data_IF_420276835333
#
_entry.id   IF_420276835333
#
_cell.length_a   1.000
_cell.length_b   1.000
_cell.length_c   1.000
_cell.angle_alpha   90.00
_cell.angle_beta   90.00
_cell.angle_gamma   90.00
#
_symmetry.space_group_name_H-M   'P 1'
#
loop_
_entity.id
_entity.type
_entity.pdbx_description
1 polymer ?
#
# COMPACT_ATOMS: atom_id res chain seq x y z
N UNK A 1 5.10 -0.49 -23.37
CA UNK A 1 4.04 -0.82 -24.20
C UNK A 1 3.59 -0.25 -25.22
N UNK A 2 2.83 -0.85 -26.38
CA UNK A 2 2.39 0.29 -27.38
C UNK A 2 0.54 0.19 -26.75
N UNK A 3 0.24 -0.32 -25.86
CA UNK A 3 -1.41 -0.56 -25.46
C UNK A 3 -1.87 1.24 -24.94
N UNK A 4 -3.04 1.53 -25.21
CA UNK A 4 -3.43 2.82 -25.08
C UNK A 4 -4.01 2.56 -23.57
N UNK A 5 -3.51 3.69 -23.07
CA UNK A 5 -3.70 3.95 -21.28
C UNK A 5 -4.73 4.78 -20.80
N UNK A 6 -5.39 4.35 -20.31
CA UNK A 6 -6.68 5.22 -20.17
C UNK A 6 -6.85 5.05 -18.53
N UNK A 7 -6.49 6.58 -17.99
CA UNK A 7 -6.97 6.40 -16.66
C UNK A 7 -8.10 6.80 -16.58
N UNK A 8 -8.38 6.39 -14.78
CA UNK A 8 -9.63 6.48 -14.26
C UNK A 8 -9.42 7.12 -12.96
N UNK A 9 -10.55 7.69 -12.31
CA UNK A 9 -10.64 8.41 -10.95
C UNK A 9 -10.39 7.48 -10.23
N UNK A 10 -9.70 7.83 -8.54
CA UNK A 10 -9.23 7.30 -7.77
C UNK A 10 -9.93 7.09 -7.09
N UNK A 11 -10.08 5.28 -6.58
CA UNK A 11 -11.00 4.80 -6.50
C UNK A 11 -12.72 4.58 -6.97
N UNK A 12 -12.69 5.22 -7.89
CA UNK A 12 -13.68 5.31 -8.29
C UNK A 12 -14.40 4.68 -9.96
N UNK A 13 -15.07 3.46 -9.25
CA UNK A 13 -15.55 2.40 -10.34
C UNK A 13 -16.69 2.77 -11.17
N UNK A 14 -17.23 4.24 -11.16
CA UNK A 14 -18.29 4.41 -11.92
C UNK A 14 -17.85 5.12 -13.18
N UNK A 15 -16.40 5.96 -12.90
CA UNK A 15 -15.75 6.54 -13.55
C UNK A 15 -14.80 5.48 -14.58
N UNK A 16 -14.20 3.96 -13.74
CA UNK A 16 -13.73 2.94 -14.53
C UNK A 16 -14.74 2.70 -15.67
N UNK A 17 -15.90 2.35 -15.29
CA UNK A 17 -16.83 1.35 -16.23
C UNK A 17 -17.30 2.71 -17.03
N UNK A 18 -17.17 3.78 -16.71
CA UNK A 18 -17.71 5.36 -18.12
C UNK A 18 -16.34 5.18 -19.23
N UNK A 19 -15.25 5.17 -18.61
CA UNK A 19 -13.88 4.79 -19.50
C UNK A 19 -13.77 3.91 -20.22
N UNK A 20 -13.91 2.45 -19.84
CA UNK A 20 -14.14 1.14 -20.49
C UNK A 20 -15.24 1.52 -21.51
N UNK A 21 -16.53 1.72 -21.52
CA UNK A 21 -17.64 2.08 -22.22
C UNK A 21 -17.19 2.74 -23.47
N UNK A 22 -16.64 4.35 -23.11
CA UNK A 22 -16.07 5.23 -23.98
C UNK A 22 -14.81 4.84 -24.64
N UNK A 23 -14.43 3.60 -24.65
CA UNK A 23 -13.17 3.23 -25.39
C UNK A 23 -13.42 2.60 -26.54
N UNK A 24 -14.36 2.53 -26.88
CA UNK A 24 -14.99 1.45 -28.05
C UNK A 24 -14.20 0.13 -27.96
N UNK A 25 -14.61 -0.73 -29.18
CA UNK A 25 -14.07 -1.94 -29.30
C UNK A 25 -12.82 -2.44 -28.51
N UNK A 26 -12.68 -3.37 -27.42
CA UNK A 26 -11.48 -3.36 -26.66
C UNK A 26 -11.85 -4.94 -26.98
N UNK A 27 -10.12 -5.74 -27.88
CA UNK A 27 -9.50 -7.26 -28.31
C UNK A 27 -9.13 -7.42 -27.33
N UNK A 28 -8.63 -6.71 -26.07
CA UNK A 28 -7.52 -7.38 -24.76
C UNK A 28 -7.25 -6.01 -24.01
N UNK A 29 -8.10 -5.86 -22.76
CA UNK A 29 -8.07 -5.13 -21.67
C UNK A 29 -7.67 -5.22 -20.59
N UNK A 30 -6.90 -4.63 -19.91
CA UNK A 30 -5.88 -4.84 -18.97
C UNK A 30 -6.55 -3.88 -18.17
N UNK A 31 -7.12 -3.93 -16.73
CA UNK A 31 -7.32 -3.20 -15.52
C UNK A 31 -6.22 -3.30 -14.71
N UNK A 32 -5.66 -2.27 -14.41
CA UNK A 32 -4.87 -2.20 -12.89
C UNK A 32 -4.87 -1.15 -11.62
N UNK A 33 -4.72 -1.99 -10.83
CA UNK A 33 -4.82 -1.09 -9.85
C UNK A 33 -3.89 -1.17 -8.45
N UNK A 34 -3.87 -0.47 -7.73
CA UNK A 34 -2.91 -0.72 -6.27
C UNK A 34 -3.97 -1.44 -5.80
N UNK A 35 -3.68 -2.33 -4.04
CA UNK A 35 -4.68 -2.95 -3.40
C UNK A 35 -4.55 -1.93 -2.31
N UNK A 36 -3.44 -1.81 -1.52
CA UNK A 36 -3.22 -0.14 -0.64
C UNK A 36 -2.89 0.46 -1.42
N UNK A 37 -3.19 2.42 -1.27
CA UNK A 37 -2.42 3.15 -1.99
C UNK A 37 -2.07 3.27 -0.95
N UNK A 38 -0.31 3.79 -1.10
CA UNK A 38 0.71 3.51 -0.78
C UNK A 38 1.26 5.44 -0.16
N UNK A 39 0.24 6.01 -0.61
CA UNK A 39 0.54 7.78 0.05
C UNK A 39 -0.73 8.43 0.55
N UNK A 40 -1.89 7.79 0.69
CA UNK A 40 -2.83 7.65 1.70
C UNK A 40 -3.71 6.96 2.79
N UNK A 41 -3.18 5.63 2.48
CA UNK A 41 -3.23 4.37 3.11
C UNK A 41 -4.61 4.24 3.00
N UNK A 42 -5.02 4.26 1.78
CA UNK A 42 -6.72 3.70 1.54
C UNK A 42 -6.54 2.24 0.90
N UNK A 43 -7.77 1.61 0.79
CA UNK A 43 -7.89 0.56 -0.11
C UNK A 43 -8.85 0.90 -1.47
N UNK A 44 -8.67 0.02 -2.82
CA UNK A 44 -9.28 -0.31 -3.69
C UNK A 44 -10.41 -0.78 -3.63
N UNK A 45 -11.58 -0.33 -4.03
CA UNK A 45 -12.68 -1.40 -3.91
C UNK A 45 -12.48 -2.53 -5.09
N UNK A 46 -11.89 -3.47 -4.66
CA UNK A 46 -11.28 -4.25 -5.40
C UNK A 46 -12.42 -5.42 -5.84
N UNK A 47 -13.21 -5.18 -5.00
CA UNK A 47 -14.74 -6.27 -5.25
C UNK A 47 -15.98 -5.96 -6.36
N UNK A 48 -15.69 -4.62 -6.14
CA UNK A 48 -16.66 -3.68 -7.51
C UNK A 48 -15.71 -3.52 -8.58
N UNK A 49 -14.25 -3.13 -8.26
CA UNK A 49 -13.38 -3.27 -9.85
C UNK A 49 -13.18 -4.41 -10.50
N UNK A 50 -13.46 -5.74 -9.89
CA UNK A 50 -13.51 -6.97 -10.19
C UNK A 50 -14.94 -7.15 -10.96
N UNK A 51 -15.92 -6.90 -10.32
CA UNK A 51 -17.62 -7.25 -10.51
C UNK A 51 -17.36 -6.12 -12.47
N UNK A 52 -16.78 -5.53 -12.54
CA UNK A 52 -16.95 -4.47 -13.66
C UNK A 52 -15.87 -5.32 -14.86
N UNK A 53 -14.09 -5.51 -14.43
CA UNK A 53 -13.64 -6.14 -15.69
C UNK A 53 -13.92 -7.52 -15.83
N UNK A 54 -15.15 -8.42 -14.99
CA UNK A 54 -15.28 -9.79 -15.40
C UNK A 54 -16.45 -9.60 -16.37
N UNK A 55 -17.23 -8.69 -15.94
CA UNK A 55 -18.75 -7.93 -16.82
C UNK A 55 -17.91 -7.55 -18.09
N UNK A 56 -17.01 -7.18 -18.56
CA UNK A 56 -16.25 -6.38 -19.81
C UNK A 56 -15.27 -7.31 -20.62
N UNK A 57 -14.91 -8.84 -19.68
CA UNK A 57 -13.98 -9.55 -20.54
C UNK A 57 -12.94 -9.00 -19.92
N UNK A 58 -12.49 -8.40 -19.20
CA UNK A 58 -10.91 -7.78 -19.19
C UNK A 58 -10.24 -8.41 -18.28
N UNK A 59 -8.52 -8.84 -18.50
CA UNK A 59 -7.82 -8.73 -17.64
C UNK A 59 -7.97 -7.73 -16.15
N UNK A 60 -8.03 -8.34 -15.08
CA UNK A 60 -7.22 -7.58 -13.84
C UNK A 60 -6.16 -8.35 -13.37
N UNK A 61 -5.86 -7.53 -12.67
CA UNK A 61 -4.32 -6.93 -12.20
C UNK A 61 -4.03 -6.36 -10.90
N UNK A 62 -3.46 -7.21 -9.82
CA UNK A 62 -3.68 -5.73 -8.37
C UNK A 62 -2.52 -6.07 -8.11
N UNK A 63 -1.52 -4.78 -8.16
CA UNK A 63 -0.23 -4.30 -7.24
C UNK A 63 -0.73 -4.49 -5.77
N UNK A 64 -0.28 -5.41 -5.13
CA UNK A 64 -0.51 -5.62 -3.67
C UNK A 64 0.61 -5.49 -2.37
N UNK A 65 1.32 -4.87 -2.77
CA UNK A 65 2.94 -4.48 -2.30
C UNK A 65 2.48 -4.09 -0.99
N UNK A 66 1.72 -3.52 -0.84
CA UNK A 66 1.38 -2.94 0.77
C UNK A 66 0.37 -3.33 1.65
N UNK A 67 -0.62 -4.48 0.71
CA UNK A 67 -1.74 -5.61 1.37
C UNK A 67 -1.03 -6.64 2.02
N UNK A 68 0.22 -7.22 0.51
CA UNK A 68 0.67 -8.43 1.38
C UNK A 68 1.56 -8.18 2.88
N UNK A 69 1.00 -9.33 4.10
CA UNK A 69 1.33 -8.94 5.19
C UNK A 69 0.61 -7.81 6.04
N UNK A 70 -0.69 -7.43 5.81
CA UNK A 70 -1.41 -6.55 6.05
C UNK A 70 -2.54 -6.86 6.06
N UNK A 71 -3.54 -7.01 5.22
CA UNK A 71 -4.34 -6.94 4.36
C UNK A 71 -4.98 -8.57 4.64
N UNK A 72 -6.15 -9.48 4.82
CA UNK A 72 -6.82 -10.15 4.89
C UNK A 72 -6.13 -11.36 6.12
N UNK A 73 -7.28 -12.51 5.84
CA UNK A 73 -6.34 -13.38 7.29
C UNK A 73 -5.13 -13.53 6.98
N UNK A 74 -4.32 -13.65 7.92
CA UNK A 74 -3.24 -14.05 8.85
C UNK A 74 -1.83 -13.29 6.99
N UNK A 75 -2.65 -12.07 6.96
CA UNK A 75 -1.87 -10.87 6.58
C UNK A 75 -1.39 -11.65 4.93
N UNK A 76 -2.82 -12.32 3.67
CA UNK A 76 -2.36 -13.06 2.76
C UNK A 76 -3.44 -12.26 1.63
N UNK A 77 -3.03 -10.76 1.47
CA UNK A 77 -3.75 -9.52 0.40
C UNK A 77 -5.13 -9.21 0.95
N UNK A 78 -4.88 -8.19 -0.05
CA UNK A 78 -6.42 -7.53 -0.50
C UNK A 78 -7.31 -8.55 -1.16
N UNK A 79 -6.52 -9.52 -2.02
CA UNK A 79 -7.49 -10.73 -2.76
C UNK A 79 -8.35 -11.59 -2.04
N UNK A 80 -7.27 -12.05 -0.64
CA UNK A 80 -8.03 -12.52 0.29
C UNK A 80 -9.01 -11.69 1.33
N UNK A 81 -8.71 -10.41 1.48
CA UNK A 81 -9.82 -9.70 1.90
C UNK A 81 -11.08 -9.69 1.79
N UNK A 82 -11.03 -9.30 0.14
CA UNK A 82 -12.67 -9.10 -0.42
C UNK A 82 -12.66 -10.68 -0.81
N UNK A 83 -12.07 -11.84 -0.49
CA UNK A 83 -12.71 -13.21 -0.78
C UNK A 83 -12.60 -13.70 -2.22
N UNK A 84 -11.74 -12.82 -2.97
CA UNK A 84 -11.74 -12.71 -4.95
C UNK A 84 -10.65 -13.86 -5.46
N UNK A 85 -10.57 -14.63 -4.31
CA UNK A 85 -9.41 -16.08 -4.96
C UNK A 85 -9.85 -16.53 -6.13
N UNK A 86 -9.49 -16.70 -7.12
CA UNK A 86 -9.07 -17.01 -8.41
C UNK A 86 -10.18 -16.21 -9.23
N UNK A 87 -10.44 -15.21 -8.59
CA UNK A 87 -11.23 -14.03 -9.62
C UNK A 87 -10.12 -12.87 -10.04
N UNK A 88 -8.73 -12.37 -9.74
CA UNK A 88 -8.41 -11.84 -10.13
C UNK A 88 -7.28 -12.48 -10.85
N UNK A 89 -6.55 -11.69 -11.99
CA UNK A 89 -5.73 -12.96 -13.18
C UNK A 89 -4.64 -12.69 -12.54
N UNK A 90 -4.03 -11.39 -12.03
CA UNK A 90 -2.21 -11.42 -12.18
C UNK A 90 -2.76 -10.23 -10.40
N UNK A 91 -1.81 -10.67 -9.57
CA UNK A 91 -1.21 -10.39 -8.09
C UNK A 91 0.26 -9.92 -8.51
N UNK A 92 0.42 -8.79 -7.80
CA UNK A 92 2.11 -8.51 -8.05
C UNK A 92 2.06 -8.09 -6.24
N UNK A 93 3.14 -8.49 -5.98
CA UNK A 93 3.73 -8.32 -4.86
C UNK A 93 5.28 -7.90 -4.80
N UNK A 94 5.33 -7.39 -3.62
CA UNK A 94 6.90 -7.07 -2.97
C UNK A 94 7.54 -7.76 -1.59
N UNK A 95 8.51 -8.57 -1.88
CA UNK A 95 9.21 -8.83 -0.59
C UNK A 95 9.94 -8.04 0.06
N UNK A 96 10.08 -6.66 -0.35
CA UNK A 96 11.14 -5.56 0.74
C UNK A 96 9.82 -4.89 1.45
N UNK A 97 8.80 -5.44 1.64
CA UNK A 97 8.30 -4.55 2.59
C UNK A 97 7.59 -5.46 3.82
N UNK A 98 6.48 -5.94 4.24
CA UNK A 98 6.36 -7.17 4.90
C UNK A 98 7.19 -8.39 5.49
N UNK A 99 7.89 -8.93 4.01
CA UNK A 99 8.89 -9.76 3.99
C UNK A 99 10.03 -9.76 4.38
N UNK A 100 10.70 -8.05 4.60
CA UNK A 100 11.79 -7.41 4.72
C UNK A 100 12.91 -8.26 3.69
N UNK A 101 13.35 -8.75 2.67
CA UNK A 101 14.01 -9.14 1.51
C UNK A 101 13.78 -8.64 0.25
N UNK A 102 14.52 -7.99 0.01
CA UNK A 102 15.08 -8.25 -1.45
C UNK A 102 13.99 -8.96 -2.78
N UNK A 103 13.48 -8.30 -3.61
CA UNK A 103 12.57 -9.26 -4.68
C UNK A 103 11.20 -8.66 -4.80
N UNK A 104 10.45 -9.20 -5.78
CA UNK A 104 9.12 -9.21 -6.13
C UNK A 104 8.62 -10.83 -6.63
N UNK A 105 7.25 -10.39 -6.78
CA UNK A 105 6.83 -11.72 -6.68
C UNK A 105 5.70 -11.55 -8.26
N UNK A 106 4.96 -12.14 -8.87
CA UNK A 106 3.91 -12.48 -9.84
C UNK A 106 3.06 -13.67 -9.34
N UNK A 107 1.87 -13.33 -9.18
CA UNK A 107 1.07 -14.38 -9.29
C UNK A 107 -0.21 -14.81 -10.13
N UNK A 108 -0.97 -15.39 -10.34
CA UNK A 108 -1.93 -15.45 -11.11
C UNK A 108 -1.65 -16.93 -11.72
N UNK A 109 -2.96 -16.71 -12.86
CA UNK A 109 -3.35 -18.13 -13.54
C UNK A 109 -2.01 -18.25 -14.52
N UNK A 110 -1.77 -19.72 -14.39
CA UNK A 110 -0.89 -20.32 -14.76
C UNK A 110 0.28 -20.34 -16.27
N UNK A 111 -1.00 -20.13 -17.26
CA UNK A 111 -0.70 -19.19 -18.15
C UNK A 111 -0.29 -18.35 -18.56
N UNK A 112 -0.27 -17.19 -17.61
CA UNK A 112 -0.13 -15.92 -17.27
C UNK A 112 1.34 -16.09 -17.09
N UNK A 113 1.62 -16.60 -15.89
CA UNK A 113 3.00 -17.34 -15.09
C UNK A 113 4.01 -17.43 -16.30
N UNK A 114 3.67 -18.74 -16.44
CA UNK A 114 4.50 -19.59 -17.75
C UNK A 114 5.07 -18.47 -18.95
N UNK A 115 3.95 -17.77 -19.43
CA UNK A 115 4.21 -16.36 -20.25
C UNK A 115 5.36 -15.55 -19.91
N UNK A 116 5.30 -15.54 -18.81
CA UNK A 116 5.90 -13.95 -17.79
C UNK A 116 7.51 -14.96 -17.90
N UNK A 117 7.62 -16.38 -17.34
CA UNK A 117 8.65 -16.73 -17.06
C UNK A 117 9.73 -16.51 -18.78
N UNK A 118 8.79 -16.60 -20.45
CA UNK A 118 9.48 -16.70 -21.01
C UNK A 118 9.76 -15.72 -21.68
N UNK A 119 8.83 -14.68 -21.40
CA UNK A 119 9.07 -13.18 -22.37
C UNK A 119 9.09 -11.91 -21.40
N UNK A 120 8.97 -12.28 -19.99
CA UNK A 120 9.27 -11.12 -18.73
C UNK A 120 10.82 -10.53 -18.78
N UNK A 121 11.12 -9.29 -19.29
CA UNK A 121 12.15 -8.96 -19.87
C UNK A 121 13.01 -8.41 -18.24
N UNK A 122 12.60 -8.13 -17.06
CA UNK A 122 13.23 -7.88 -15.93
C UNK A 122 12.87 -9.52 -14.83
N UNK A 123 12.86 -10.27 -15.57
CA UNK A 123 12.85 -11.72 -15.41
C UNK A 123 13.83 -12.71 -15.63
N UNK A 124 13.98 -12.47 -17.26
CA UNK A 124 14.97 -13.15 -17.82
C UNK A 124 16.17 -12.21 -17.90
N UNK A 125 16.40 -11.56 -17.56
CA UNK A 125 17.88 -10.69 -17.75
C UNK A 125 18.03 -10.30 -16.27
N UNK A 126 17.64 -10.26 -15.43
CA UNK A 126 18.06 -9.64 -13.93
C UNK A 126 18.86 -11.32 -13.43
N UNK A 127 19.45 -11.03 -12.37
CA UNK A 127 19.99 -11.99 -11.32
C UNK A 127 18.54 -12.65 -10.67
N UNK A 128 19.40 -14.06 -10.37
CA UNK A 128 18.62 -14.68 -8.98
C UNK A 128 18.24 -14.22 -7.92
N UNK A 129 17.66 -14.08 -7.31
CA UNK A 129 17.48 -13.88 -5.70
C UNK A 129 18.69 -14.59 -4.77
N UNK A 130 19.38 -14.10 -3.88
CA UNK A 130 20.65 -14.53 -3.58
C UNK A 130 19.90 -15.58 -2.32
N UNK A 131 20.64 -17.28 -2.27
CA UNK A 131 20.03 -17.72 -1.70
C UNK A 131 19.69 -17.90 0.42
N UNK A 132 19.94 -16.45 1.10
CA UNK A 132 20.33 -15.70 2.13
C UNK A 132 18.72 -15.11 1.96
N UNK A 133 18.31 -14.19 1.27
CA UNK A 133 17.37 -13.89 0.86
C UNK A 133 15.75 -14.45 0.72
N UNK A 134 16.39 -15.85 -0.62
CA UNK A 134 14.83 -17.02 -0.33
C UNK A 134 14.89 -17.23 1.08
N UNK A 135 15.91 -17.88 1.73
CA UNK A 135 16.11 -18.25 2.87
C UNK A 135 14.97 -17.54 4.03
N UNK A 136 15.52 -16.05 3.82
CA UNK A 136 14.71 -15.35 5.18
C UNK A 136 13.03 -14.97 4.63
N UNK A 137 12.91 -14.86 3.60
CA UNK A 137 11.33 -14.68 2.02
C UNK A 137 10.86 -16.44 2.94
N UNK A 138 11.29 -17.37 3.06
CA UNK A 138 10.40 -18.81 3.30
C UNK A 138 10.41 -18.65 4.66
N UNK A 139 11.00 -18.09 5.69
CA UNK A 139 10.92 -18.12 7.03
C UNK A 139 10.23 -16.97 7.33
N UNK A 140 9.61 -15.88 6.53
CA UNK A 140 8.79 -15.11 6.90
C UNK A 140 7.85 -15.32 6.49
N UNK A 141 7.19 -16.17 5.79
CA UNK A 141 5.99 -16.63 5.13
C UNK A 141 5.64 -17.80 6.36
N UNK A 142 6.55 -18.41 6.41
CA UNK A 142 5.91 -19.40 7.81
C UNK A 142 5.95 -19.07 8.80
N UNK A 143 6.33 -17.71 9.16
CA UNK A 143 5.75 -17.21 10.81
C UNK A 143 4.34 -17.02 10.50
N UNK A 144 4.44 -15.99 9.10
CA UNK A 144 2.93 -15.55 8.91
C UNK A 144 1.82 -16.32 8.49
N UNK A 145 2.25 -17.73 8.28
CA UNK A 145 1.21 -19.13 7.74
C UNK A 145 0.73 -19.41 9.33
N UNK A 146 1.99 -19.45 10.47
CA UNK A 146 1.42 -20.32 11.63
C UNK A 146 0.88 -19.57 12.64
N UNK A 147 0.55 -18.21 12.37
CA UNK A 147 -0.08 -17.37 13.96
C UNK A 147 -0.23 -16.21 12.64
N UNK A 148 -1.75 -15.43 13.01
CA UNK A 148 -1.97 -14.08 13.20
C UNK A 148 -1.38 -12.83 13.87
N UNK A 149 -0.77 -13.29 15.07
CA UNK A 149 0.06 -12.35 16.17
C UNK A 149 0.11 -11.12 15.42
N UNK A 150 1.55 -11.16 14.45
CA UNK A 150 2.15 -10.48 13.82
C UNK A 150 1.21 -8.97 13.66
N UNK A 151 0.12 -9.82 12.55
CA UNK A 151 -0.56 -8.75 12.22
C UNK A 151 -1.55 -8.48 12.77
N UNK A 152 -2.26 -8.98 13.76
CA UNK A 152 -3.47 -8.24 14.63
C UNK A 152 -2.59 -7.16 15.52
N UNK A 153 -1.30 -7.57 15.93
CA UNK A 153 -0.33 -6.69 16.45
C UNK A 153 -0.23 -5.43 16.03
N UNK A 154 -0.30 -5.57 14.89
CA UNK A 154 -0.12 -4.52 13.70
C UNK A 154 -0.77 -3.23 13.20
N UNK A 155 -2.34 -4.08 13.14
CA UNK A 155 -3.52 -3.85 13.26
C UNK A 155 -3.80 -2.88 14.70
N UNK A 156 -3.90 -3.21 15.92
CA UNK A 156 -3.61 -2.66 17.12
C UNK A 156 -3.12 -1.36 17.71
N UNK A 157 -1.78 -1.66 16.96
CA UNK A 157 -0.76 -0.10 17.26
C UNK A 157 -0.91 1.02 15.96
N UNK A 158 -1.61 0.61 14.78
CA UNK A 158 -2.03 1.66 13.59
C UNK A 158 -3.76 1.72 14.43
N UNK A 159 -4.12 1.36 14.92
CA UNK A 159 -5.36 2.01 14.93
C UNK A 159 -5.38 2.89 16.60
N UNK A 160 -4.36 2.41 17.36
CA UNK A 160 -4.02 2.97 18.47
C UNK A 160 -3.28 4.48 17.94
N UNK A 161 -2.50 4.21 17.15
CA UNK A 161 -1.57 5.61 16.59
C UNK A 161 -2.80 6.30 15.59
N UNK A 162 -3.59 6.27 15.30
CA UNK A 162 -5.09 6.74 14.48
C UNK A 162 -5.59 7.93 15.20
N UNK A 163 -6.16 7.01 16.38
CA UNK A 163 -6.94 7.51 17.48
C UNK A 163 -6.20 8.34 18.29
N UNK A 164 -5.01 8.70 18.66
CA UNK A 164 -4.12 9.18 19.63
C UNK A 164 -4.01 10.56 18.54
N UNK A 165 -3.52 10.53 17.15
CA UNK A 165 -3.01 11.60 16.26
C UNK A 165 -4.43 11.91 15.90
N UNK A 166 -5.73 11.47 15.85
CA UNK A 166 -7.25 12.34 15.94
C UNK A 166 -7.50 12.83 16.75
N UNK A 167 -7.17 12.49 17.88
CA UNK A 167 -7.70 13.28 19.47
C UNK A 167 -6.70 14.23 19.68
N UNK A 168 -5.53 14.76 19.31
CA UNK A 168 -4.78 15.80 19.13
C UNK A 168 -4.97 16.68 18.27
N UNK A 169 -5.76 16.35 17.59
CA UNK A 169 -6.48 17.37 16.27
C UNK A 169 -5.94 16.94 14.93
N UNK A 170 -5.19 16.29 14.14
CA UNK A 170 -4.52 16.32 12.99
C UNK A 170 -5.04 15.44 12.03
N UNK A 171 -5.39 15.92 10.88
CA UNK A 171 -5.75 15.42 10.00
C UNK A 171 -5.18 14.33 9.13
N UNK A 172 -5.57 12.86 8.98
CA UNK A 172 -5.28 11.64 8.96
C UNK A 172 -5.70 11.32 7.72
N UNK A 173 -5.92 12.23 7.07
CA UNK A 173 -6.78 12.03 5.77
C UNK A 173 -7.92 10.72 5.22
N UNK A 174 -8.49 10.21 4.67
CA UNK A 174 -9.00 8.80 4.44
C UNK A 174 -8.38 7.63 4.65
N UNK A 175 -7.42 7.25 5.24
CA UNK A 175 -6.72 6.33 5.91
C UNK A 175 -7.55 5.06 6.82
N UNK A 176 -7.19 4.18 6.17
CA UNK A 176 -7.99 2.61 6.88
C UNK A 176 -7.45 1.78 7.12
N UNK A 177 -5.94 1.95 6.69
CA UNK A 177 -4.75 0.65 6.60
C UNK A 177 -3.56 1.03 7.96
N UNK A 178 -2.69 0.79 8.19
CA UNK A 178 -1.66 0.68 8.94
C UNK A 178 -0.51 1.73 8.45
N UNK A 179 -0.63 2.46 7.19
CA UNK A 179 0.10 3.52 7.01
C UNK A 179 -0.89 4.86 6.93
N UNK A 180 -0.56 5.53 7.45
CA UNK A 180 -1.43 6.82 8.48
C UNK A 180 -0.39 8.15 7.35
N UNK A 181 -1.28 8.71 6.81
CA UNK A 181 -0.66 10.19 6.63
C UNK A 181 -1.07 11.19 7.76
N UNK A 182 -0.24 12.22 8.03
CA UNK A 182 -0.86 13.52 8.68
C UNK A 182 -0.73 14.68 7.09
N UNK A 183 -1.63 15.18 7.21
CA UNK A 183 -1.84 15.99 6.53
C UNK A 183 -1.16 17.45 6.48
N UNK A 184 -0.52 17.88 5.74
CA UNK A 184 0.05 19.56 6.33
C UNK A 184 0.24 20.24 5.28
N UNK A 185 -0.70 19.79 3.83
CA UNK A 185 -0.57 20.47 2.97
C UNK A 185 0.68 21.08 1.91
N UNK A 186 1.62 21.98 2.54
CA UNK A 186 2.75 22.80 1.87
C UNK A 186 3.99 21.86 2.13
N UNK A 187 4.35 21.69 1.60
CA UNK A 187 5.77 20.72 1.21
C UNK A 187 7.14 21.83 2.16
N UNK A 188 7.58 22.58 2.19
CA UNK A 188 8.26 23.04 3.29
C UNK A 188 8.10 22.64 4.73
N UNK A 189 6.59 22.81 5.32
CA UNK A 189 6.15 22.76 6.38
C UNK A 189 6.27 21.35 6.53
N UNK A 190 5.93 20.48 5.41
CA UNK A 190 6.02 18.63 5.98
C UNK A 190 7.60 18.48 6.44
N UNK A 191 8.27 19.02 5.20
CA UNK A 191 10.00 18.82 5.76
C UNK A 191 10.56 19.41 6.79
N UNK A 192 10.04 20.82 7.34
CA UNK A 192 10.17 21.18 9.31
C UNK A 192 9.82 20.31 9.81
N UNK A 193 8.92 20.07 9.78
CA UNK A 193 8.20 18.90 10.68
C UNK A 193 8.63 17.66 10.72
N UNK A 194 9.37 16.70 9.56
CA UNK A 194 9.92 15.78 9.60
C UNK A 194 11.18 15.62 10.38
N UNK A 195 12.06 17.03 9.60
CA UNK A 195 13.21 17.29 10.46
C UNK A 195 13.03 17.80 12.17
N UNK A 196 12.02 18.22 12.22
CA UNK A 196 11.80 17.88 14.27
C UNK A 196 11.53 16.91 14.42
N UNK A 197 10.37 15.87 14.13
CA UNK A 197 10.24 14.91 14.15
C UNK A 197 11.51 13.91 14.67
N UNK A 198 12.84 14.19 13.65
CA UNK A 198 14.05 13.04 13.62
C UNK A 198 14.48 13.52 14.57
N UNK A 199 14.99 15.46 15.22
CA UNK A 199 15.77 15.31 16.11
C UNK A 199 15.10 15.73 17.40
N UNK A 200 13.97 14.81 17.46
CA UNK A 200 12.85 14.35 18.98
C UNK A 200 13.22 12.86 18.96
N UNK A 201 13.29 12.16 18.04
CA UNK A 201 13.93 11.20 17.98
C UNK A 201 12.99 9.89 17.03
N UNK A 202 12.23 10.40 16.57
CA UNK A 202 10.56 10.25 15.95
C UNK A 202 11.05 10.07 14.31
N UNK A 203 11.50 8.83 13.37
CA UNK A 203 11.82 9.18 11.88
C UNK A 203 10.56 8.79 11.43
N UNK A 204 9.92 9.62 10.59
CA UNK A 204 8.84 9.61 9.55
C UNK A 204 8.95 10.56 8.76
N UNK A 205 9.05 10.58 7.62
CA UNK A 205 9.12 10.90 6.40
C UNK A 205 8.20 12.01 6.18
N UNK A 206 8.55 12.85 5.68
CA UNK A 206 8.18 14.12 4.71
C UNK A 206 7.17 13.78 3.39
N UNK A 207 6.52 13.63 2.97
CA UNK A 207 6.52 13.35 1.18
C UNK A 207 5.68 14.41 0.43
N UNK A 208 6.08 14.94 -0.64
CA UNK A 208 5.56 16.12 -1.28
C UNK A 208 5.31 15.90 -2.99
N UNK A 209 5.36 17.05 -3.48
CA UNK A 209 5.61 17.14 -5.28
C UNK A 209 7.18 16.67 -5.66
N UNK A 210 6.77 15.95 -6.56
CA UNK A 210 6.02 15.26 -7.14
C UNK A 210 5.46 13.82 -6.63
N UNK A 211 5.29 13.36 -6.10
CA UNK A 211 5.20 11.76 -5.34
C UNK A 211 3.71 12.05 -4.96
N UNK A 212 3.31 13.44 -4.17
CA UNK A 212 2.04 13.59 -4.24
C UNK A 212 1.23 14.96 -4.41
N UNK A 213 0.16 15.46 -5.52
CA UNK A 213 -0.25 16.54 -5.56
C UNK A 213 0.57 17.44 -5.45
N UNK A 214 0.89 18.87 -5.52
CA UNK A 214 1.07 20.17 -4.99
C UNK A 214 -0.09 20.19 -4.56
N UNK A 215 0.29 21.53 -2.74
CA UNK A 215 -0.94 21.05 -1.64
C UNK A 215 -1.39 20.34 -1.06
N UNK A 216 -0.85 18.80 -1.19
CA UNK A 216 -1.13 17.72 -0.71
C UNK A 216 -0.15 16.57 -0.05
N UNK A 217 1.30 18.04 0.89
CA UNK A 217 2.42 17.26 1.45
C UNK A 217 1.91 16.95 2.86
N UNK A 218 2.48 15.80 3.18
CA UNK A 218 2.28 14.86 4.33
C UNK A 218 3.25 14.55 4.90
N UNK A 219 3.65 14.30 6.44
CA UNK A 219 4.04 12.98 6.88
C UNK A 219 3.43 11.91 6.94
N UNK A 220 3.81 10.67 6.27
CA UNK A 220 3.54 9.01 5.81
C UNK A 220 4.51 8.50 7.28
N UNK A 221 3.08 8.13 8.20
CA UNK A 221 3.82 6.85 9.55
C UNK A 221 3.40 5.69 9.13
N UNK A 222 4.60 5.40 9.23
CA UNK A 222 4.45 4.09 9.11
C UNK A 222 4.62 3.11 10.32
N UNK A 223 3.08 2.17 10.95
CA UNK A 223 3.24 1.71 12.12
C UNK A 223 3.50 0.24 11.73
N UNK A 224 4.50 -0.22 13.03
CA UNK A 224 5.00 -1.73 12.83
C UNK A 224 4.31 -2.63 14.00
N UNK A 225 3.99 -4.01 14.11
CA UNK A 225 4.22 -4.75 14.59
C UNK A 225 5.19 -5.04 16.17
N UNK A 226 6.40 -4.17 15.77
CA UNK A 226 7.89 -4.46 16.60
C UNK A 226 7.48 -2.98 17.52
N UNK A 227 6.55 -2.15 17.19
CA UNK A 227 6.12 -1.22 18.16
C UNK A 227 5.93 -1.13 19.23
N UNK A 228 6.70 -0.94 20.78
CA UNK A 228 5.36 -1.33 21.93
C UNK A 228 4.78 -0.45 22.05
N UNK A 229 3.88 -0.15 22.89
CA UNK A 229 3.17 0.58 23.35
C UNK A 229 3.50 1.99 23.87
N UNK A 230 4.61 2.34 24.61
CA UNK A 230 5.41 2.93 25.23
C UNK A 230 6.49 3.62 23.73
N UNK A 231 6.67 3.34 22.98
CA UNK A 231 7.32 3.53 21.73
C UNK A 231 6.34 4.51 20.75
N UNK A 232 4.48 4.06 20.91
CA UNK A 232 3.94 5.15 20.21
C UNK A 232 2.95 6.00 21.18
N UNK A 233 3.43 5.77 22.60
CA UNK A 233 2.98 7.07 23.14
C UNK A 233 4.04 8.35 23.44
N UNK A 234 5.24 7.60 23.48
CA UNK A 234 6.45 8.67 23.10
C UNK A 234 6.36 9.59 21.98
N UNK A 235 6.13 8.64 20.44
CA UNK A 235 5.46 9.48 19.59
C UNK A 235 4.28 10.45 19.18
N UNK A 236 3.53 9.92 19.51
CA UNK A 236 2.03 10.88 19.77
C UNK A 236 2.71 12.38 21.27
N UNK A 237 3.33 12.38 21.97
CA UNK A 237 3.81 13.41 22.62
C UNK A 237 4.49 14.30 22.07
N UNK A 238 5.57 13.82 21.10
CA UNK A 238 7.04 14.66 19.80
C UNK A 238 5.96 14.63 18.99
N UNK A 239 4.90 13.79 18.20
CA UNK A 239 3.88 15.01 17.54
C UNK A 239 2.72 15.98 17.59
N UNK A 240 2.51 15.44 18.73
CA UNK A 240 1.92 17.18 19.68
C UNK A 240 2.61 17.88 19.93
N UNK A 241 4.04 17.97 20.48
CA UNK A 241 4.77 19.38 20.41
C UNK A 241 5.67 19.66 19.22
N UNK A 242 5.53 19.12 18.45
CA UNK A 242 6.44 19.66 16.58
C UNK A 242 5.19 20.18 16.02
N UNK A 243 3.24 19.93 16.37
CA UNK A 243 2.71 19.92 16.13
C UNK A 243 1.93 21.60 16.54
N UNK A 244 2.22 21.73 17.91
CA UNK A 244 2.42 22.83 18.38
C UNK A 244 3.47 23.98 18.00
N UNK A 245 4.25 23.61 18.24
CA UNK A 245 5.76 24.22 17.88
C UNK A 245 5.37 25.01 16.32
N UNK A 246 4.73 24.21 14.88
CA UNK A 246 4.57 24.72 13.96
C UNK A 246 3.23 25.14 13.44
N UNK A 247 2.03 25.37 14.76
CA UNK A 247 1.09 25.92 14.55
C UNK A 247 0.28 25.35 13.29
N UNK A 248 0.60 23.91 13.44
CA UNK A 248 -0.58 22.71 12.90
C UNK A 248 -1.86 22.18 14.01
N UNK A 249 -1.03 22.52 15.10
CA UNK A 249 -2.51 21.97 16.13
C UNK A 249 -2.36 23.45 16.79
N UNK A 250 -3.75 23.60 17.82
CA UNK A 250 -3.85 24.86 18.44
C UNK A 250 -3.55 24.69 19.76
#
# INVERSE_FOLDING_TARGET
SRAQVVRYAHCDVADLEAKIAGAGAIRRGLVVTDGVFSMDGDVAPLDAICAVAEAHGLILMVDDAHGEGVLGQGGRGIVDHFGLHGRVHVEVGTLSKAFGVVGGLVAGQETIVRWLRQRGRPFLFSSAMTAPDVAACIEAVAILSESDELVARLWDNANYMRQGMQALGFDTGASVTPILPLMLGEAPLAQEFSRRLFAEGVFAMAIGYPTVPMGKARIRVMNSAAHSRQDLDEALAIFEKVGRALEVLD
#
